data_IF_153865384848
#
_entry.id   IF_153865384848
#
_cell.length_a   1.000
_cell.length_b   1.000
_cell.length_c   1.000
_cell.angle_alpha   90.00
_cell.angle_beta   90.00
_cell.angle_gamma   90.00
#
_symmetry.space_group_name_H-M   'P 1'
#
loop_
_entity.id
_entity.type
_entity.pdbx_description
1 polymer ?
#
# COMPACT_ATOMS: atom_id res chain seq x y z
N UNK A 1 -36.41 21.01 0.53
CA UNK A 1 -35.29 19.85 0.66
C UNK A 1 -34.73 18.98 1.60
N UNK A 2 -34.82 17.53 1.66
CA UNK A 2 -34.86 16.75 2.62
C UNK A 2 -33.04 17.66 3.16
N UNK A 3 -33.08 17.52 4.28
CA UNK A 3 -31.70 17.62 5.00
C UNK A 3 -30.95 16.45 5.37
N UNK A 4 -29.50 16.25 4.74
CA UNK A 4 -29.07 14.88 5.09
C UNK A 4 -29.41 14.25 6.91
N UNK A 5 -29.88 14.99 7.65
CA UNK A 5 -30.15 14.44 8.85
C UNK A 5 -31.73 14.93 9.00
N UNK A 6 -32.63 14.43 8.11
CA UNK A 6 -33.93 14.30 8.07
C UNK A 6 -33.73 12.87 7.17
N UNK A 7 -32.93 12.55 6.56
CA UNK A 7 -33.05 11.13 6.16
C UNK A 7 -33.22 10.24 7.36
N UNK A 8 -33.84 8.84 7.20
CA UNK A 8 -33.69 7.84 7.79
C UNK A 8 -32.61 7.38 8.34
N UNK A 9 -32.10 6.73 9.27
CA UNK A 9 -30.59 6.25 10.45
C UNK A 9 -30.36 5.09 9.29
N UNK A 10 -31.35 4.25 8.22
CA UNK A 10 -30.65 3.21 7.78
C UNK A 10 -29.83 4.02 6.46
N UNK A 11 -30.45 4.98 5.69
CA UNK A 11 -30.25 5.47 4.58
C UNK A 11 -28.42 6.63 4.73
N UNK A 12 -28.23 7.13 5.95
CA UNK A 12 -27.81 7.38 6.43
C UNK A 12 -26.14 6.78 6.49
N UNK A 13 -26.55 5.38 7.14
CA UNK A 13 -25.48 4.46 7.46
C UNK A 13 -25.02 3.84 5.78
N UNK A 14 -26.37 3.73 4.96
CA UNK A 14 -25.74 3.35 3.66
C UNK A 14 -24.67 3.97 2.68
N UNK A 15 -24.98 5.49 3.08
CA UNK A 15 -24.50 6.54 2.59
C UNK A 15 -22.82 6.81 3.37
N UNK A 16 -22.54 6.59 4.49
CA UNK A 16 -21.45 6.77 5.39
C UNK A 16 -21.07 5.22 4.67
N UNK A 17 -21.29 4.08 4.60
CA UNK A 17 -20.54 2.56 4.35
C UNK A 17 -20.10 3.03 2.70
N UNK A 18 -21.13 3.50 1.38
CA UNK A 18 -20.38 4.14 0.33
C UNK A 18 -19.31 5.13 0.45
N UNK A 19 -19.43 6.30 1.49
CA UNK A 19 -18.62 6.91 1.55
C UNK A 19 -16.85 6.18 2.23
N UNK A 20 -17.05 4.73 3.13
CA UNK A 20 -15.61 4.34 3.47
C UNK A 20 -15.22 3.42 2.78
N UNK A 21 -16.59 3.10 1.54
CA UNK A 21 -15.70 1.83 0.91
C UNK A 21 -15.42 2.46 -0.49
N UNK A 22 -16.05 3.92 -0.52
CA UNK A 22 -15.83 4.39 -2.00
C UNK A 22 -14.44 4.16 -2.83
N UNK A 23 -14.09 3.76 -4.14
CA UNK A 23 -13.03 3.38 -4.92
C UNK A 23 -13.40 4.01 -5.92
N UNK A 24 -11.88 4.74 -7.00
CA UNK A 24 -11.56 5.50 -7.65
C UNK A 24 -12.02 3.91 -8.81
N UNK A 25 -12.48 4.37 -9.87
CA UNK A 25 -12.40 3.40 -11.39
C UNK A 25 -10.61 3.21 -11.29
N UNK A 26 -10.47 1.64 -11.91
CA UNK A 26 -8.94 1.61 -12.24
C UNK A 26 -8.47 2.33 -13.54
N UNK A 27 -7.39 2.81 -13.39
CA UNK A 27 -6.63 3.46 -14.94
C UNK A 27 -6.85 2.52 -15.85
N UNK A 28 -7.00 3.05 -16.98
CA UNK A 28 -6.90 2.00 -18.09
C UNK A 28 -5.45 2.18 -18.74
N UNK A 29 -4.45 1.43 -19.54
CA UNK A 29 -3.40 1.28 -19.71
C UNK A 29 -2.52 2.57 -20.42
N UNK A 30 -3.91 3.14 -21.45
CA UNK A 30 -3.52 4.25 -21.89
C UNK A 30 -3.77 5.56 -21.41
N UNK A 31 -4.63 5.54 -19.89
CA UNK A 31 -4.04 6.90 -18.70
C UNK A 31 -2.49 6.80 -18.76
N UNK A 32 -1.45 6.00 -18.78
CA UNK A 32 -0.15 5.89 -18.59
C UNK A 32 0.71 6.52 -19.51
N UNK A 33 0.38 6.30 -20.88
CA UNK A 33 1.12 7.50 -21.99
C UNK A 33 1.06 8.60 -21.54
N UNK A 34 0.66 9.68 -21.42
CA UNK A 34 0.21 10.75 -20.85
C UNK A 34 1.49 11.36 -19.89
N UNK A 35 2.73 11.70 -20.14
CA UNK A 35 3.99 12.06 -19.17
C UNK A 35 3.48 12.62 -18.46
N UNK A 36 2.43 13.74 -18.59
CA UNK A 36 2.45 15.37 -17.48
C UNK A 36 1.26 14.15 -16.23
N UNK A 37 1.00 13.62 -16.09
CA UNK A 37 -0.07 12.98 -15.36
C UNK A 37 0.65 11.71 -14.34
N UNK A 38 2.26 11.82 -14.58
CA UNK A 38 2.94 10.84 -13.92
C UNK A 38 4.01 11.92 -13.12
N UNK A 39 4.34 11.29 -11.70
CA UNK A 39 5.75 11.57 -11.17
C UNK A 39 6.84 10.95 -10.86
N UNK A 40 7.76 10.90 -10.93
CA UNK A 40 8.74 10.10 -10.33
C UNK A 40 8.79 10.31 -9.07
N UNK A 41 8.67 9.53 -8.07
CA UNK A 41 9.47 9.58 -6.87
C UNK A 41 10.65 10.34 -6.72
N UNK A 42 11.39 10.76 -6.27
CA UNK A 42 12.96 11.28 -5.98
C UNK A 42 13.69 9.87 -5.07
N UNK A 43 14.55 9.34 -6.61
CA UNK A 43 15.51 8.11 -6.09
C UNK A 43 17.06 8.76 -6.37
N UNK A 44 17.44 8.54 -5.14
CA UNK A 44 18.88 8.78 -4.75
C UNK A 44 19.64 8.35 -5.97
N UNK A 45 20.88 9.24 -6.32
CA UNK A 45 21.20 8.89 -7.66
C UNK A 45 22.69 8.12 -7.97
N UNK A 46 22.61 7.16 -6.62
CA UNK A 46 23.45 6.42 -6.34
C UNK A 46 23.75 5.03 -6.88
N UNK A 47 23.52 5.23 -8.26
CA UNK A 47 23.20 3.23 -9.51
C UNK A 47 22.95 2.58 -8.92
N UNK A 48 21.51 2.75 -8.17
CA UNK A 48 20.34 1.76 -7.67
C UNK A 48 19.83 1.25 -8.83
N UNK A 49 19.65 1.78 -9.86
CA UNK A 49 18.58 1.73 -11.16
C UNK A 49 17.59 2.50 -11.08
N UNK A 50 17.37 3.19 -11.92
CA UNK A 50 15.81 3.71 -12.30
C UNK A 50 14.92 2.40 -11.98
N UNK A 51 14.08 2.05 -10.84
CA UNK A 51 13.27 1.38 -11.02
C UNK A 51 12.35 1.57 -12.04
N UNK A 52 12.22 2.66 -12.71
CA UNK A 52 10.74 2.72 -13.53
C UNK A 52 9.57 3.51 -12.76
N UNK A 53 9.73 3.69 -11.44
CA UNK A 53 8.42 3.97 -10.59
C UNK A 53 8.02 5.50 -10.87
N UNK A 54 6.55 4.86 -11.24
CA UNK A 54 6.04 6.80 -11.93
C UNK A 54 4.43 6.86 -10.82
N UNK A 55 4.50 7.57 -9.96
CA UNK A 55 3.18 7.85 -9.15
C UNK A 55 2.37 8.85 -9.70
N UNK A 56 0.95 8.40 -10.00
CA UNK A 56 0.00 9.45 -10.45
C UNK A 56 -0.41 10.75 -9.93
N UNK A 57 0.33 11.82 -10.77
CA UNK A 57 0.07 13.04 -10.38
C UNK A 57 -1.46 13.48 -9.89
N UNK A 58 -2.26 12.67 -10.23
CA UNK A 58 -3.47 12.93 -9.39
C UNK A 58 -3.82 13.08 -7.65
N UNK A 59 -4.09 13.73 -7.25
CA UNK A 59 -4.67 14.06 -5.88
C UNK A 59 -4.78 12.16 -5.48
N UNK A 60 -4.56 11.73 -4.46
CA UNK A 60 -4.81 10.62 -4.22
C UNK A 60 -6.27 10.61 -3.16
N UNK A 61 -6.98 9.72 -3.21
CA UNK A 61 -8.95 9.82 -2.77
C UNK A 61 -8.96 10.50 -1.59
N UNK A 62 -9.47 11.23 -1.13
CA UNK A 62 -10.18 12.10 -0.01
C UNK A 62 -10.39 10.99 0.88
N UNK A 63 -10.06 10.96 2.32
CA UNK A 63 -10.59 10.20 3.51
C UNK A 63 -11.62 10.96 4.00
N UNK A 64 -12.65 9.99 4.45
CA UNK A 64 -13.46 10.67 5.50
C UNK A 64 -13.49 11.23 6.82
N UNK A 65 -12.06 11.08 6.99
CA UNK A 65 -11.80 11.86 8.18
C UNK A 65 -12.23 13.78 8.62
N UNK A 66 -12.41 14.15 6.93
CA UNK A 66 -13.26 15.56 7.09
C UNK A 66 -14.81 15.13 7.72
N UNK A 67 -15.19 14.55 7.45
CA UNK A 67 -16.61 14.15 7.76
C UNK A 67 -16.57 13.62 9.39
N UNK A 68 -15.53 12.80 10.28
CA UNK A 68 -15.56 12.60 11.12
C UNK A 68 -15.25 13.64 12.23
N UNK A 69 -15.10 15.44 11.44
CA UNK A 69 -15.01 16.27 12.40
C UNK A 69 -16.20 17.43 11.96
N UNK A 70 -16.93 16.51 11.22
CA UNK A 70 -18.52 17.95 11.24
C UNK A 70 -19.48 18.06 12.24
N UNK A 71 -19.64 16.89 13.10
CA UNK A 71 -20.52 16.91 13.99
C UNK A 71 -20.38 15.54 14.93
N UNK A 72 -20.64 16.28 16.18
CA UNK A 72 -20.68 14.88 17.48
C UNK A 72 -21.78 13.42 16.67
N UNK A 73 -22.98 13.58 16.35
CA UNK A 73 -23.94 12.58 15.57
C UNK A 73 -23.32 12.00 14.39
N UNK A 74 -22.75 12.67 13.50
CA UNK A 74 -21.63 12.29 12.17
C UNK A 74 -20.62 11.86 12.69
N UNK A 75 -20.11 12.28 13.79
CA UNK A 75 -18.77 10.66 14.08
C UNK A 75 -19.40 9.61 15.10
N UNK A 76 -20.17 9.74 15.81
CA UNK A 76 -21.03 8.90 16.53
C UNK A 76 -21.53 7.63 15.47
N UNK A 77 -21.81 8.07 14.63
CA UNK A 77 -22.75 7.40 13.49
C UNK A 77 -21.89 6.58 12.25
N UNK A 78 -20.75 7.59 12.07
CA UNK A 78 -19.61 6.99 11.12
C UNK A 78 -18.50 5.79 12.26
N UNK A 79 -18.25 6.36 12.63
CA UNK A 79 -17.44 5.10 14.10
C UNK A 79 -18.36 3.87 14.03
N UNK A 80 -19.96 4.10 14.48
CA UNK A 80 -20.31 2.71 14.53
C UNK A 80 -20.75 2.23 12.89
N UNK A 81 -20.29 2.94 11.87
CA UNK A 81 -20.12 2.12 10.23
C UNK A 81 -19.06 1.98 10.20
N UNK A 82 -17.88 2.31 10.66
CA UNK A 82 -16.60 1.89 10.28
C UNK A 82 -15.73 0.48 10.83
N UNK A 83 -16.56 0.42 12.61
CA UNK A 83 -16.91 -0.61 13.08
C UNK A 83 -17.28 -1.71 12.28
N UNK A 84 -18.27 -1.72 11.99
CA UNK A 84 -19.21 -2.43 10.95
C UNK A 84 -18.18 -3.01 9.53
N UNK A 85 -17.53 -1.94 8.92
CA UNK A 85 -16.86 -2.16 7.52
C UNK A 85 -15.45 -3.03 8.26
N UNK A 86 -15.20 -2.37 9.56
CA UNK A 86 -13.85 -3.18 9.71
C UNK A 86 -13.64 -4.71 10.00
N UNK A 87 -15.30 -5.30 10.83
CA UNK A 87 -15.45 -6.46 11.54
C UNK A 87 -15.83 -7.04 9.86
N UNK A 88 -16.44 -6.57 8.82
CA UNK A 88 -16.39 -7.02 7.50
C UNK A 88 -15.34 -7.10 6.73
N UNK A 89 -14.70 -6.69 6.51
CA UNK A 89 -12.80 -6.76 5.90
C UNK A 89 -12.90 -5.46 4.82
N UNK A 90 -14.21 -4.48 4.82
CA UNK A 90 -14.22 -3.72 3.60
C UNK A 90 -13.34 -2.48 3.65
N UNK A 91 -12.88 -2.38 5.12
CA UNK A 91 -11.66 -1.19 4.98
C UNK A 91 -10.43 -1.62 4.45
N UNK A 92 -10.40 -1.50 3.55
CA UNK A 92 -8.96 -1.34 2.85
C UNK A 92 -8.47 -0.64 1.77
N UNK A 93 -6.91 0.09 2.10
CA UNK A 93 -6.10 0.99 1.38
C UNK A 93 -6.49 0.37 -0.29
N UNK A 94 -6.43 0.94 -1.18
CA UNK A 94 -5.45 -0.08 -2.26
C UNK A 94 -5.38 0.96 -3.11
N UNK A 95 -4.15 0.23 -4.01
CA UNK A 95 -3.55 1.01 -4.88
C UNK A 95 -3.61 -0.04 -6.15
N UNK A 96 -3.58 0.39 -7.27
CA UNK A 96 -2.96 -0.44 -8.60
C UNK A 96 -1.82 0.04 -9.15
N UNK A 97 -1.24 -0.85 -9.62
CA UNK A 97 0.32 -1.03 -10.23
C UNK A 97 -0.04 -1.33 -11.52
N UNK A 98 0.50 -0.50 -12.98
CA UNK A 98 0.86 -1.39 -14.14
C UNK A 98 1.85 -1.25 -14.26
N UNK A 99 2.29 -2.07 -14.50
CA UNK A 99 3.70 -2.74 -14.76
C UNK A 99 3.35 -2.81 -16.51
N UNK A 100 4.57 -2.31 -17.53
CA UNK A 100 4.70 -2.04 -18.91
C UNK A 100 5.93 -1.47 -18.98
N UNK A 101 6.91 -2.43 -19.92
CA UNK A 101 7.67 -2.64 -20.19
C UNK A 101 8.95 -2.65 -19.19
N UNK A 102 9.28 -1.42 -18.87
CA UNK A 102 10.83 -0.66 -18.22
C UNK A 102 9.97 0.08 -17.19
N UNK A 103 8.79 0.43 -16.88
CA UNK A 103 7.95 1.36 -16.11
C UNK A 103 7.00 1.06 -15.26
N UNK A 104 6.91 1.31 -13.94
CA UNK A 104 5.65 0.73 -13.16
C UNK A 104 5.15 2.28 -12.46
N UNK A 105 3.63 2.06 -12.93
CA UNK A 105 2.51 2.77 -12.78
C UNK A 105 1.66 3.27 -11.68
N UNK A 106 1.98 3.85 -10.66
CA UNK A 106 1.04 3.37 -9.50
C UNK A 106 0.03 4.58 -9.19
N UNK A 107 -1.02 4.03 -8.67
CA UNK A 107 -1.95 5.05 -8.72
C UNK A 107 -3.02 4.53 -7.69
N UNK A 108 -3.40 5.31 -6.52
CA UNK A 108 -4.56 5.33 -5.18
C UNK A 108 -5.27 5.30 -5.87
N UNK A 109 -6.05 4.04 -5.41
CA UNK A 109 -7.41 3.97 -5.63
C UNK A 109 -8.61 4.14 -4.58
N UNK A 110 -8.29 3.71 -3.13
CA UNK A 110 -8.87 4.17 -2.10
C UNK A 110 -7.86 4.09 -1.07
N UNK A 111 -8.16 5.13 -0.04
CA UNK A 111 -7.37 5.45 1.19
C UNK A 111 -8.75 5.46 2.19
N UNK A 112 -9.13 4.53 3.00
CA UNK A 112 -9.57 4.22 4.16
C UNK A 112 -9.13 5.15 5.22
N UNK A 113 -9.97 5.27 6.10
CA UNK A 113 -9.43 6.14 7.43
C UNK A 113 -8.48 5.19 8.09
N UNK A 114 -7.36 6.40 8.37
CA UNK A 114 -6.10 6.02 8.85
C UNK A 114 -6.00 6.36 10.17
N UNK A 115 -5.61 5.28 11.48
CA UNK A 115 -5.66 5.18 12.82
C UNK A 115 -4.33 6.41 12.92
N UNK A 116 -4.67 7.27 13.77
CA UNK A 116 -3.45 8.09 14.01
C UNK A 116 -3.52 8.18 15.06
N UNK A 117 -2.46 7.56 16.04
CA UNK A 117 -2.41 7.05 17.41
C UNK A 117 -1.18 8.39 17.96
N UNK A 118 -1.52 9.49 18.92
CA UNK A 118 -0.53 10.35 19.36
C UNK A 118 0.20 9.41 20.44
N UNK A 119 1.72 9.89 20.21
CA UNK A 119 2.76 9.02 21.42
C UNK A 119 2.15 9.46 22.62
N UNK A 120 2.46 8.24 23.49
CA UNK A 120 1.97 8.61 24.99
C UNK A 120 2.59 10.41 25.40
N UNK A 121 1.31 10.66 25.61
CA UNK A 121 1.65 12.30 26.61
C UNK A 121 1.78 11.61 27.53
N UNK A 122 3.04 11.76 28.73
CA UNK A 122 3.11 11.75 29.87
C UNK A 122 2.41 12.63 30.83
N UNK A 123 1.58 11.82 31.65
CA UNK A 123 0.25 11.91 31.90
C UNK A 123 -0.34 13.16 33.07
N UNK A 124 -0.55 14.44 31.88
CA UNK A 124 -0.75 15.49 32.68
C UNK A 124 -2.23 15.82 33.03
N UNK A 125 -2.95 16.07 34.07
CA UNK A 125 -4.43 15.36 34.18
C UNK A 125 -5.56 15.82 33.34
N UNK A 126 -6.72 15.25 33.35
CA UNK A 126 -7.81 15.45 32.09
C UNK A 126 -8.52 17.05 32.82
N UNK A 127 -7.92 18.15 31.64
CA UNK A 127 -8.97 19.12 31.39
C UNK A 127 -9.52 19.42 30.33
N UNK A 128 -11.10 18.93 30.17
CA UNK A 128 -11.66 19.11 29.54
C UNK A 128 -11.34 18.32 27.86
N UNK A 129 -12.44 17.18 28.36
CA UNK A 129 -12.38 16.15 26.71
C UNK A 129 -12.65 16.70 25.33
N UNK A 130 -11.83 17.42 24.96
CA UNK A 130 -11.63 17.49 23.27
C UNK A 130 -10.88 16.45 22.61
N UNK A 131 -11.54 15.93 21.61
CA UNK A 131 -10.98 14.31 21.15
C UNK A 131 -9.58 14.61 20.30
N UNK A 132 -8.87 13.93 20.64
CA UNK A 132 -6.98 14.32 19.79
C UNK A 132 -6.75 14.83 18.85
N UNK A 133 -8.18 14.46 17.54
CA UNK A 133 -7.75 15.08 16.57
C UNK A 133 -8.34 16.85 16.30
N UNK A 134 -9.16 17.13 17.62
CA UNK A 134 -9.14 18.58 17.57
C UNK A 134 -8.09 19.44 17.72
N UNK A 135 -7.64 18.89 18.77
CA UNK A 135 -6.27 19.86 19.32
C UNK A 135 -5.27 20.24 18.02
N UNK A 136 -5.11 19.39 16.89
CA UNK A 136 -4.63 20.01 15.59
C UNK A 136 -5.14 21.28 14.91
N UNK A 137 -6.49 21.40 15.32
CA UNK A 137 -7.23 22.33 14.42
C UNK A 137 -7.08 23.28 15.66
N UNK A 138 -7.50 23.32 16.69
CA UNK A 138 -7.25 24.34 17.60
C UNK A 138 -6.05 24.63 18.18
N UNK A 139 -4.80 23.86 18.02
CA UNK A 139 -3.40 23.96 18.00
C UNK A 139 -2.80 25.50 17.24
N UNK A 140 -3.54 25.93 16.33
CA UNK A 140 -2.94 26.80 15.06
C UNK A 140 -2.64 28.00 15.54
N UNK A 141 -2.79 28.25 17.18
CA UNK A 141 -2.75 29.68 17.76
C UNK A 141 -1.79 29.32 19.21
N UNK A 142 -1.44 27.83 19.40
CA UNK A 142 -0.18 27.95 20.08
C UNK A 142 1.30 27.96 19.91
N UNK A 143 1.42 28.93 20.68
CA UNK A 143 3.20 28.80 20.37
C UNK A 143 4.19 27.89 20.09
N UNK A 144 5.33 28.49 19.75
CA UNK A 144 6.51 27.19 18.79
C UNK A 144 6.84 26.11 19.68
N UNK A 145 6.98 26.01 20.98
CA UNK A 145 7.77 25.55 21.94
C UNK A 145 7.81 24.23 22.13
N UNK A 146 6.76 23.80 21.85
CA UNK A 146 6.76 21.86 21.71
C UNK A 146 7.30 21.15 20.63
N UNK A 147 8.36 19.83 20.95
CA UNK A 147 8.78 19.41 19.38
C UNK A 147 7.12 18.42 19.45
N UNK A 148 6.65 18.57 18.05
CA UNK A 148 5.46 17.56 17.79
C UNK A 148 6.36 16.10 17.99
N UNK A 149 5.25 15.47 18.77
CA UNK A 149 5.48 14.08 19.41
C UNK A 149 4.93 13.35 18.19
N UNK A 150 5.96 12.08 17.52
CA UNK A 150 5.69 11.69 16.73
C UNK A 150 4.40 10.63 16.67
N UNK A 151 3.40 11.37 15.71
CA UNK A 151 2.43 10.19 15.57
C UNK A 151 2.26 9.26 14.73
N UNK A 152 1.84 7.91 15.32
CA UNK A 152 1.49 6.18 14.74
C UNK A 152 0.39 6.67 13.75
N UNK A 153 0.29 6.83 12.30
CA UNK A 153 -0.41 6.47 11.68
C UNK A 153 -0.71 5.00 11.12
N UNK A 154 -1.29 3.90 11.42
CA UNK A 154 -1.67 2.69 11.12
C UNK A 154 -2.67 2.58 10.26
N UNK A 155 -2.42 1.83 9.12
CA UNK A 155 -3.31 1.18 7.94
C UNK A 155 -3.52 -0.20 8.23
N UNK A 156 -4.66 -0.74 8.37
CA UNK A 156 -5.04 -1.99 8.51
C UNK A 156 -4.54 -3.16 7.63
N UNK A 157 -4.89 -2.60 6.30
CA UNK A 157 -4.88 -3.45 5.18
C UNK A 157 -5.10 -2.54 3.87
N UNK A 158 -3.49 -2.87 3.58
CA UNK A 158 -2.80 -1.95 1.99
C UNK A 158 -3.07 -3.46 0.71
N UNK A 159 -3.74 -3.27 0.43
CA UNK A 159 -3.94 -4.17 -1.22
C UNK A 159 -3.37 -3.32 -2.65
N UNK A 160 -2.31 -3.44 -3.05
CA UNK A 160 -1.62 -3.64 -4.69
C UNK A 160 -2.04 -4.55 -5.84
N UNK A 161 -2.83 -4.04 -6.38
CA UNK A 161 -3.41 -5.09 -7.66
C UNK A 161 -2.22 -4.93 -8.32
N UNK A 162 -1.67 -5.37 -9.13
CA UNK A 162 -0.20 -5.70 -10.15
C UNK A 162 -0.98 -5.96 -11.37
N UNK A 163 -0.48 -5.28 -12.35
CA UNK A 163 -1.16 -5.60 -13.67
C UNK A 163 -0.23 -5.78 -14.76
N UNK A 164 0.18 -7.06 -14.96
CA UNK A 164 1.59 -6.73 -15.87
C UNK A 164 1.05 -7.07 -17.26
N UNK A 165 1.20 -5.81 -18.60
CA UNK A 165 1.03 -5.54 -19.77
C UNK A 165 2.40 -6.23 -20.57
N UNK A 166 1.49 -6.75 -21.57
CA UNK A 166 3.04 -7.54 -22.56
C UNK A 166 3.92 -6.21 -23.24
N UNK A 167 5.00 -6.06 -23.27
CA UNK A 167 6.22 -5.10 -24.13
C UNK A 167 5.29 -4.73 -24.96
N UNK A 168 5.75 -3.62 -25.08
CA UNK A 168 5.11 -2.71 -26.37
C UNK A 168 6.32 -2.86 -27.50
N UNK A 169 6.00 -3.40 -28.39
CA UNK A 169 6.63 -3.69 -29.39
C UNK A 169 7.45 -2.11 -30.32
N UNK A 170 7.30 -1.44 -29.88
CA UNK A 170 8.54 0.05 -30.36
C UNK A 170 9.45 -0.11 -29.26
N UNK A 171 9.67 -0.78 -28.00
CA UNK A 171 10.98 -0.48 -27.62
C UNK A 171 11.68 -1.71 -27.36
N UNK A 172 12.75 -1.48 -28.38
CA UNK A 172 14.40 -2.47 -28.74
C UNK A 172 14.57 -2.78 -27.02
N UNK A 173 14.74 -1.88 -25.99
CA UNK A 173 14.85 -2.37 -24.83
C UNK A 173 14.70 -3.11 -24.05
N UNK A 174 13.09 -3.41 -24.47
CA UNK A 174 12.17 -4.48 -23.77
C UNK A 174 12.64 -5.99 -23.46
N UNK A 175 13.75 -6.51 -24.22
CA UNK A 175 14.13 -8.10 -24.35
C UNK A 175 15.02 -8.10 -22.94
N UNK A 176 15.86 -7.15 -22.63
CA UNK A 176 17.20 -7.44 -21.67
C UNK A 176 16.42 -6.94 -20.11
N UNK A 177 15.16 -6.72 -19.74
CA UNK A 177 14.11 -6.06 -18.56
C UNK A 177 15.01 -7.37 -16.84
N UNK A 178 15.95 -6.73 -16.08
CA UNK A 178 16.46 -7.71 -15.19
C UNK A 178 15.45 -8.35 -14.60
N UNK A 179 15.35 -9.63 -14.77
CA UNK A 179 14.60 -10.28 -13.26
C UNK A 179 14.56 -9.52 -11.88
N UNK A 180 13.29 -9.81 -12.00
CA UNK A 180 12.87 -8.89 -10.24
C UNK A 180 12.45 -7.45 -10.16
N UNK A 181 12.34 -6.80 -11.46
CA UNK A 181 12.38 -5.51 -11.42
C UNK A 181 10.76 -4.94 -10.75
N UNK A 182 9.97 -5.45 -11.26
CA UNK A 182 8.91 -5.13 -10.28
C UNK A 182 8.84 -5.60 -9.02
N UNK A 183 9.27 -6.22 -8.77
CA UNK A 183 9.60 -6.87 -6.96
C UNK A 183 10.01 -5.46 -6.46
N UNK A 184 11.08 -5.38 -6.88
CA UNK A 184 11.68 -3.93 -6.54
C UNK A 184 11.06 -2.31 -6.33
N UNK A 185 10.14 -2.46 -7.77
CA UNK A 185 9.56 -1.20 -8.64
C UNK A 185 8.02 -1.17 -6.48
N UNK A 186 7.96 -2.32 -6.49
CA UNK A 186 6.54 -2.55 -5.32
C UNK A 186 7.36 -2.35 -3.90
N UNK A 187 9.19 -2.94 -4.02
CA UNK A 187 9.72 -2.28 -2.42
C UNK A 187 10.01 -0.49 -2.43
N UNK A 188 10.30 -0.14 -3.35
CA UNK A 188 10.38 1.42 -3.68
C UNK A 188 9.15 2.36 -3.90
N UNK A 189 7.98 1.69 -4.48
CA UNK A 189 6.60 2.48 -4.17
C UNK A 189 5.85 2.48 -2.45
N UNK A 190 6.28 0.89 -1.91
CA UNK A 190 5.95 1.07 -0.42
C UNK A 190 6.48 2.27 0.53
N UNK A 191 8.13 1.59 0.06
CA UNK A 191 9.12 2.65 0.54
C UNK A 191 8.75 4.50 0.71
N UNK A 192 8.25 4.85 -0.57
CA UNK A 192 7.93 5.99 -0.88
C UNK A 192 6.26 6.08 0.03
N UNK A 193 5.85 5.25 0.33
CA UNK A 193 4.33 5.50 0.82
C UNK A 193 4.58 5.42 2.66
N UNK A 194 6.25 5.13 3.25
CA UNK A 194 5.86 5.30 4.56
C UNK A 194 7.21 6.80 4.88
N UNK A 195 7.60 7.20 3.54
CA UNK A 195 8.50 8.54 3.99
C UNK A 195 7.44 9.56 3.34
N UNK A 196 6.27 9.59 2.36
CA UNK A 196 5.55 10.23 2.03
C UNK A 196 4.54 10.26 2.21
N UNK A 197 3.56 11.16 2.69
CA UNK A 197 2.49 11.33 3.09
C UNK A 197 1.07 10.27 1.45
N UNK A 198 0.46 10.57 1.72
CA UNK A 198 -0.32 10.58 0.70
C UNK A 198 -0.69 10.90 -0.12
N UNK A 199 -1.12 12.46 0.29
CA UNK A 199 -0.75 13.80 -0.55
C UNK A 199 0.45 13.94 -0.46
N UNK A 200 1.07 13.17 -1.95
CA UNK A 200 1.99 13.59 -2.46
C UNK A 200 2.72 14.86 -2.63
N UNK A 201 2.84 15.47 -1.65
CA UNK A 201 2.65 16.94 -1.74
C UNK A 201 4.08 16.74 -0.32
N UNK A 202 5.48 17.47 -0.55
CA UNK A 202 6.17 16.92 0.91
C UNK A 202 6.03 18.27 1.85
N UNK A 203 4.89 17.55 3.29
CA UNK A 203 4.54 18.33 3.98
C UNK A 203 6.12 18.05 5.06
N UNK A 204 6.35 19.82 5.15
CA UNK A 204 7.83 19.73 5.67
C UNK A 204 7.54 18.94 6.99
N UNK A 205 8.83 17.85 7.39
CA UNK A 205 9.20 17.68 8.67
C UNK A 205 8.08 17.78 9.86
N UNK A 206 7.04 16.39 9.54
CA UNK A 206 6.41 15.45 11.03
C UNK A 206 6.63 14.31 10.73
N UNK A 207 7.59 13.82 11.93
CA UNK A 207 7.77 12.70 12.22
C UNK A 207 6.97 11.76 12.52
N UNK A 208 5.95 11.53 11.16
CA UNK A 208 4.82 10.85 11.14
C UNK A 208 5.54 9.00 10.92
N UNK A 209 4.87 7.85 11.82
CA UNK A 209 5.49 6.93 11.50
C UNK A 209 4.20 6.12 11.11
N UNK A 210 4.50 5.70 9.66
CA UNK A 210 3.22 5.26 9.22
C UNK A 210 3.66 3.69 9.58
N UNK A 211 2.30 2.63 9.81
CA UNK A 211 2.95 1.19 10.16
C UNK A 211 1.42 0.59 9.22
N UNK A 212 1.92 -0.58 8.62
CA UNK A 212 0.86 -0.90 7.80
C UNK A 212 1.13 -2.50 8.38
N UNK A 213 -0.20 -3.11 8.57
CA UNK A 213 -0.50 -4.33 9.45
C UNK A 213 -0.47 -5.32 8.22
N UNK A 214 -1.15 -5.34 7.20
CA UNK A 214 -1.29 -6.41 6.05
C UNK A 214 -0.77 -5.43 5.22
N UNK A 215 0.44 -5.81 4.07
CA UNK A 215 -0.11 -5.68 2.57
C UNK A 215 0.33 -6.75 1.73
N UNK A 216 -1.48 -6.90 1.10
CA UNK A 216 -1.29 -7.49 0.07
C UNK A 216 -1.32 -7.43 -1.45
N UNK A 217 -0.41 -8.18 -1.96
CA UNK A 217 0.36 -8.34 -3.56
C UNK A 217 -0.81 -9.10 -4.48
N UNK A 218 -1.52 -8.24 -4.72
CA UNK A 218 -2.09 -9.20 -5.94
C UNK A 218 -2.13 -9.49 -7.40
N UNK A 219 -1.59 -9.84 -7.75
CA UNK A 219 -1.15 -10.33 -9.37
C UNK A 219 -2.60 -10.58 -10.03
N UNK A 220 -2.51 -9.74 -10.77
CA UNK A 220 -4.11 -9.51 -11.54
C UNK A 220 -3.82 -9.06 -13.02
N UNK A 221 -4.14 -10.42 -14.18
CA UNK A 221 -3.97 -10.67 -15.50
C UNK A 221 -5.02 -9.41 -15.87
N UNK A 222 -4.34 -8.48 -16.56
CA UNK A 222 -5.10 -7.69 -17.25
C UNK A 222 -6.19 -7.32 -17.94
N UNK A 223 -7.96 -7.03 -17.77
CA UNK A 223 -8.90 -6.97 -18.87
C UNK A 223 -8.42 -7.47 -19.79
N UNK A 224 -8.60 -8.92 -20.25
CA UNK A 224 -8.51 -9.33 -21.77
C UNK A 224 -8.77 -8.11 -22.88
N UNK A 225 -7.96 -6.84 -23.65
CA UNK A 225 -8.34 -6.93 -25.26
C UNK A 225 -8.83 -8.32 -25.53
N UNK A 226 -10.43 -8.36 -26.55
CA UNK A 226 -10.77 -8.74 -27.13
C UNK A 226 -10.04 -9.33 -28.12
N UNK A 227 -9.36 -10.69 -27.90
CA UNK A 227 -8.47 -11.34 -28.63
C UNK A 227 -8.76 -12.05 -29.15
N UNK A 228 -9.38 -12.48 -30.53
CA UNK A 228 -10.31 -13.10 -31.36
C UNK A 228 -9.72 -14.70 -30.42
N UNK A 229 -10.65 -15.84 -30.98
CA UNK A 229 -10.78 -16.94 -29.96
C UNK A 229 -9.36 -17.78 -30.33
N UNK A 230 -8.83 -17.78 -29.21
CA UNK A 230 -7.57 -18.63 -28.82
C UNK A 230 -8.49 -19.88 -28.21
N UNK A 231 -8.46 -20.95 -28.80
CA UNK A 231 -8.58 -22.61 -28.70
C UNK A 231 -8.39 -22.63 -27.07
N UNK A 232 -9.21 -22.98 -26.67
CA UNK A 232 -9.12 -23.32 -25.29
C UNK A 232 -8.72 -24.60 -24.74
N UNK A 233 -7.41 -24.54 -24.30
CA UNK A 233 -6.72 -25.91 -23.93
C UNK A 233 -6.85 -25.61 -22.43
N UNK A 234 -7.89 -26.14 -21.46
CA UNK A 234 -8.13 -26.70 -20.49
C UNK A 234 -7.23 -27.30 -19.59
N UNK A 235 -6.45 -26.89 -19.07
CA UNK A 235 -5.04 -27.36 -17.92
C UNK A 235 -4.94 -26.69 -16.64
N UNK A 236 -6.08 -27.85 -15.81
CA UNK A 236 -5.96 -27.18 -14.36
C UNK A 236 -4.31 -28.13 -14.10
N UNK A 237 -3.71 -27.05 -13.99
CA UNK A 237 -2.44 -27.44 -13.74
C UNK A 237 -1.82 -26.96 -12.07
N UNK A 238 -1.76 -27.83 -11.34
CA UNK A 238 -1.64 -27.76 -9.87
C UNK A 238 -0.37 -27.69 -9.41
N UNK A 239 -0.03 -26.20 -8.81
CA UNK A 239 0.84 -25.53 -8.13
C UNK A 239 2.10 -26.28 -8.04
N UNK A 240 2.44 -27.06 -7.58
CA UNK A 240 3.57 -28.15 -7.07
C UNK A 240 4.49 -28.61 -8.73
N UNK A 241 3.89 -28.69 -9.88
CA UNK A 241 4.53 -29.45 -11.42
C UNK A 241 5.39 -29.27 -11.53
N UNK A 242 6.43 -29.74 -11.85
CA UNK A 242 7.64 -29.43 -12.71
C UNK A 242 7.44 -28.45 -14.11
N UNK A 243 6.02 -28.87 -14.61
CA UNK A 243 5.74 -27.86 -15.80
C UNK A 243 5.55 -26.43 -15.62
N UNK A 244 5.65 -26.27 -14.58
CA UNK A 244 5.17 -24.55 -14.34
C UNK A 244 7.19 -24.27 -14.70
N UNK A 245 8.29 -24.68 -14.49
CA UNK A 245 8.92 -24.11 -14.75
C UNK A 245 9.96 -24.07 -15.98
N UNK A 246 9.08 -24.96 -16.64
CA UNK A 246 9.35 -24.55 -18.30
C UNK A 246 8.08 -23.48 -18.99
N UNK A 247 6.89 -23.71 -18.45
CA UNK A 247 6.68 -22.44 -19.11
C UNK A 247 6.65 -20.92 -18.62
N UNK A 248 7.71 -20.84 -17.67
CA UNK A 248 8.16 -20.03 -16.76
C UNK A 248 9.41 -19.46 -17.68
N UNK A 249 10.13 -21.08 -18.22
CA UNK A 249 11.31 -20.03 -19.62
C UNK A 249 10.88 -19.53 -21.06
N UNK A 250 9.61 -19.48 -21.23
CA UNK A 250 8.79 -19.27 -22.67
C UNK A 250 7.62 -17.70 -22.06
N UNK A 251 7.59 -17.81 -21.06
CA UNK A 251 6.49 -16.17 -21.09
C UNK A 251 6.90 -15.52 -19.75
N UNK A 252 7.96 -14.80 -19.17
CA UNK A 252 8.18 -13.86 -18.46
C UNK A 252 6.85 -13.61 -17.73
N UNK A 253 5.63 -12.90 -18.58
CA UNK A 253 4.77 -12.32 -18.29
C UNK A 253 3.83 -12.99 -17.15
N UNK A 254 4.49 -14.53 -17.09
CA UNK A 254 3.13 -15.52 -16.47
C UNK A 254 3.14 -15.47 -15.00
N UNK A 255 1.60 -15.19 -14.33
CA UNK A 255 1.41 -14.25 -12.98
C UNK A 255 2.27 -15.32 -11.60
N UNK A 256 2.49 -16.27 -12.19
CA UNK A 256 3.00 -17.18 -10.97
C UNK A 256 4.42 -16.78 -11.00
N UNK A 257 5.04 -16.66 -11.92
CA UNK A 257 6.76 -16.24 -11.88
C UNK A 257 6.72 -15.11 -11.46
N UNK A 258 5.92 -13.47 -11.66
CA UNK A 258 6.01 -13.12 -10.61
C UNK A 258 5.43 -13.00 -9.15
N UNK A 259 4.56 -13.62 -8.92
CA UNK A 259 4.31 -13.73 -7.55
C UNK A 259 5.16 -14.61 -6.45
N UNK A 260 6.20 -15.68 -7.82
CA UNK A 260 7.83 -16.48 -6.63
C UNK A 260 8.34 -14.88 -6.48
N UNK A 261 9.05 -14.26 -7.34
CA UNK A 261 9.54 -13.41 -7.18
C UNK A 261 9.50 -12.43 -6.38
N UNK A 262 8.03 -11.84 -6.34
CA UNK A 262 7.30 -10.83 -5.36
C UNK A 262 7.73 -11.75 -3.92
N UNK A 263 7.67 -13.35 -3.86
CA UNK A 263 7.97 -13.69 -2.16
C UNK A 263 9.53 -13.30 -2.39
N UNK A 264 9.87 -13.71 -3.33
CA UNK A 264 11.92 -13.97 -3.38
C UNK A 264 12.28 -12.48 -2.41
N UNK A 265 11.86 -11.46 -3.56
CA UNK A 265 12.39 -10.21 -2.66
C UNK A 265 12.15 -9.79 -0.77
N UNK A 266 11.16 -10.15 -0.30
CA UNK A 266 11.39 -10.22 1.35
C UNK A 266 12.14 -11.13 1.70
N UNK A 267 12.70 -12.12 0.75
CA UNK A 267 13.86 -12.83 1.30
C UNK A 267 15.11 -12.53 1.51
N UNK A 268 15.19 -11.43 -0.07
CA UNK A 268 16.55 -10.59 -0.25
C UNK A 268 16.56 -9.56 0.73
N UNK A 269 15.24 -8.76 1.37
CA UNK A 269 15.29 -7.71 2.37
C UNK A 269 15.34 -8.44 3.05
N UNK A 270 15.36 -9.39 3.84
CA UNK A 270 15.72 -10.13 4.70
C UNK A 270 16.99 -10.06 5.50
N UNK A 271 17.79 -10.95 4.00
CA UNK A 271 19.13 -10.91 3.91
C UNK A 271 20.17 -10.21 4.36
N UNK A 272 19.52 -9.48 3.85
CA UNK A 272 20.31 -7.80 3.39
C UNK A 272 21.73 -8.21 2.49
N UNK A 273 21.83 -8.97 1.62
CA UNK A 273 23.03 -9.32 0.67
C UNK A 273 22.96 -8.58 -0.34
N UNK A 274 22.09 -7.79 -1.00
CA UNK A 274 21.78 -7.57 -1.70
C UNK A 274 21.39 -5.71 -1.57
N UNK A 275 22.32 -4.65 -2.27
CA UNK A 275 22.52 -3.21 -1.38
C UNK A 275 20.89 -2.48 -1.75
N UNK A 276 19.94 -2.75 -3.03
CA UNK A 276 18.68 -2.70 -2.34
C UNK A 276 17.87 -3.19 -0.98
N UNK A 277 18.46 -4.35 -0.95
CA UNK A 277 17.48 -4.88 -0.20
C UNK A 277 17.98 -4.17 1.49
N UNK A 278 19.16 -3.68 1.85
CA UNK A 278 19.85 -2.82 2.42
C UNK A 278 19.06 -1.36 2.93
N UNK A 279 18.97 -0.58 1.32
CA UNK A 279 18.38 0.78 1.46
C UNK A 279 16.87 0.09 1.46
N UNK A 280 15.74 -0.66 1.54
CA UNK A 280 14.59 -0.65 1.51
C UNK A 280 14.30 -1.64 3.00
N UNK A 281 15.16 -1.54 4.04
CA UNK A 281 15.38 -2.48 5.06
C UNK A 281 14.25 -2.48 6.02
N UNK A 282 13.57 -0.77 5.79
CA UNK A 282 13.06 0.12 6.62
C UNK A 282 11.63 -0.27 6.55
N UNK A 283 11.24 -1.09 5.67
CA UNK A 283 9.73 -1.86 5.29
C UNK A 283 9.87 -2.83 6.44
N UNK A 284 10.65 -3.56 6.58
CA UNK A 284 10.18 -4.62 7.45
C UNK A 284 10.21 -4.38 8.87
N UNK A 285 10.16 -3.11 9.29
CA UNK A 285 9.86 -2.48 10.74
C UNK A 285 8.43 -1.77 10.68
N UNK A 286 8.28 -1.23 9.14
CA UNK A 286 6.75 -0.49 9.38
C UNK A 286 5.66 -1.98 8.65
N UNK A 287 5.83 -3.15 7.94
CA UNK A 287 4.98 -3.99 7.71
C UNK A 287 4.81 -5.39 8.85
N UNK A 288 3.39 -5.66 9.46
CA UNK A 288 3.16 -6.77 10.07
C UNK A 288 3.42 -7.99 9.32
N UNK A 289 2.60 -8.21 7.88
CA UNK A 289 2.52 -9.09 7.35
C UNK A 289 2.51 -8.54 6.07
N UNK A 290 2.94 -9.60 5.00
CA UNK A 290 2.88 -9.80 3.62
C UNK A 290 2.20 -10.98 2.77
N UNK A 291 0.93 -10.47 2.13
CA UNK A 291 0.32 -11.65 1.87
C UNK A 291 0.36 -11.44 0.03
N UNK A 292 0.67 -12.59 -0.51
CA UNK A 292 0.80 -12.77 -1.96
C UNK A 292 0.00 -13.61 -2.45
N UNK A 293 -0.82 -12.80 -3.59
CA UNK A 293 -2.04 -13.25 -4.02
C UNK A 293 -1.94 -13.05 -5.76
N UNK A 294 -2.75 -14.44 -6.39
CA UNK A 294 -2.64 -14.44 -7.57
C UNK A 294 -4.08 -14.54 -7.82
N UNK A 295 -4.52 -13.25 -8.79
CA UNK A 295 -6.27 -13.41 -8.88
C UNK A 295 -7.29 -13.42 -7.59
N UNK A 296 -6.81 -12.76 -6.73
CA UNK A 296 -7.46 -12.72 -5.30
C UNK A 296 -7.12 -14.19 -4.61
N UNK A 297 -6.74 -15.37 -5.05
CA UNK A 297 -6.11 -16.52 -4.04
C UNK A 297 -5.06 -16.19 -3.60
N UNK A 298 -5.07 -16.43 -2.58
CA UNK A 298 -3.87 -16.61 -1.12
C UNK A 298 -2.55 -17.53 -2.05
N UNK A 299 -0.93 -17.10 -2.50
CA UNK A 299 -0.18 -17.78 -3.05
C UNK A 299 0.52 -18.40 -1.72
N UNK A 300 0.92 -17.24 -1.19
CA UNK A 300 1.86 -17.26 -0.28
C UNK A 300 1.60 -16.17 1.34
N UNK A 301 1.97 -16.34 2.47
CA UNK A 301 1.70 -15.22 3.23
C UNK A 301 3.26 -15.21 4.16
N UNK A 302 3.72 -14.45 4.31
CA UNK A 302 5.00 -13.92 5.27
C UNK A 302 4.63 -13.04 6.72
N UNK A 303 4.89 -13.46 7.68
CA UNK A 303 5.14 -12.41 8.98
C UNK A 303 6.55 -11.80 8.83
N UNK A 304 6.19 -10.44 8.16
CA UNK A 304 7.36 -10.06 8.69
C UNK A 304 7.77 -9.09 9.99
N UNK A 305 6.91 -8.66 10.58
CA UNK A 305 6.82 -8.07 11.69
C UNK A 305 7.13 -8.99 12.80
N UNK A 306 7.07 -10.15 12.94
CA UNK A 306 6.44 -10.88 14.27
C UNK A 306 8.28 -11.55 13.71
N UNK A 307 8.95 -11.72 12.40
CA UNK A 307 9.70 -12.37 12.16
C UNK A 307 11.07 -11.17 13.00
N UNK A 308 10.82 -10.04 12.42
CA UNK A 308 11.84 -9.13 13.27
C UNK A 308 12.08 -9.19 14.62
N UNK A 309 10.54 -9.17 15.72
CA UNK A 309 10.34 -9.19 16.79
C UNK A 309 11.33 -10.30 17.42
N UNK A 310 11.01 -11.01 16.71
CA UNK A 310 12.24 -12.35 17.16
C UNK A 310 13.06 -12.55 17.07
N UNK A 311 13.78 -11.90 15.97
CA UNK A 311 15.31 -11.70 15.72
C UNK A 311 15.49 -10.99 16.66
N UNK A 312 14.97 -10.05 17.23
CA UNK A 312 15.25 -8.62 17.67
C UNK A 312 15.59 -9.40 19.45
N UNK A 313 14.46 -10.06 19.82
CA UNK A 313 14.19 -10.85 21.17
C UNK A 313 15.60 -11.76 21.69
N UNK A 314 16.03 -12.41 20.64
CA UNK A 314 17.15 -13.53 20.55
C UNK A 314 18.68 -12.64 20.16
N UNK A 315 18.65 -11.68 19.97
CA UNK A 315 19.95 -10.43 20.29
C UNK A 315 20.14 -10.04 21.64
N UNK A 316 18.78 -9.41 22.14
CA UNK A 316 18.73 -9.00 23.54
C UNK A 316 19.23 -10.09 24.40
N UNK A 317 18.84 -11.78 24.08
CA UNK A 317 18.96 -12.68 24.98
C UNK A 317 20.80 -12.82 25.16
N UNK A 318 20.94 -13.07 23.87
CA UNK A 318 22.34 -13.62 23.48
C UNK A 318 22.86 -12.27 24.20
N UNK A 319 23.26 -10.87 23.69
CA UNK A 319 23.54 -10.00 24.32
C UNK A 319 23.82 -10.22 25.74
N UNK A 320 22.46 -10.38 26.63
CA UNK A 320 22.51 -10.89 27.63
C UNK A 320 23.16 -11.84 28.26
N UNK A 321 23.35 -13.06 28.06
CA UNK A 321 24.58 -14.23 28.70
C UNK A 321 25.65 -13.72 28.39
N UNK A 322 26.54 -12.57 27.31
CA UNK A 322 27.56 -12.56 27.13
C UNK A 322 28.06 -11.15 28.29
N UNK A 323 27.59 -10.90 29.31
CA UNK A 323 27.81 -9.48 30.24
C UNK A 323 27.85 -10.60 31.33
#
# INVERSE_FOLDING_TARGET
MPQFFELPRELRDMIYMEVITWSRPLPALEDTEKANRWHRPWEPKSGLGDHGCAFSSKRAPSTCANFLACNKQVYSEMQHTLERARRKGLLTARMDCIARDEMHYFTWLSIPIVRTAGGPAHASKPAGMLPTWASKYLSSSASPSTPPFPATTTIDKLQLDIRVFPPSMTSPRAVESPRDRTSWAICAALHHVFEHDASLIPVRSCPNRIAITEVILNVVSPPSVPVAPKLTTHYLVSPHSQAVLEVAKENPAHPEVLARELVDVWNKLWSGDEFKARYYRGLLGGIGRVSVCVEGVVWRVREVGGELERGRAERRRIAARMR
#
